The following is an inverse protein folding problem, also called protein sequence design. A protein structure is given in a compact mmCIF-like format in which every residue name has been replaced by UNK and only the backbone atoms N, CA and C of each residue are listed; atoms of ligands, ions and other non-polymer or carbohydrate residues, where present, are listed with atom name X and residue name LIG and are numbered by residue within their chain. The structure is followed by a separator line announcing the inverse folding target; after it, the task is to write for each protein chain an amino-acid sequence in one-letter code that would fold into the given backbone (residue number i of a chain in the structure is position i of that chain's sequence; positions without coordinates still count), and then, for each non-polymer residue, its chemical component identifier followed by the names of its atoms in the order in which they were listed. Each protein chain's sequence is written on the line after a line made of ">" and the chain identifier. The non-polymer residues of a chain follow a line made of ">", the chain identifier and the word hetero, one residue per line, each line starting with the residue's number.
data_IF_207158989275
#
_entry.id   IF_207158989275
#
_cell.length_a   1.000
_cell.length_b   1.000
_cell.length_c   1.000
_cell.angle_alpha   90.00
_cell.angle_beta   90.00
_cell.angle_gamma   90.00
#
_symmetry.space_group_name_H-M   'P 1'
#
loop_
_entity.id
_entity.type
_entity.pdbx_description
1 polymer ?
#
# COMPACT_ATOMS: atom_id res chain seq x y z
N UNK A 1 -13.78 18.24 -2.25
CA UNK A 1 -13.57 16.92 -2.87
C UNK A 1 -13.44 15.51 -2.06
N UNK A 2 -13.46 14.69 -2.63
CA UNK A 2 -13.53 13.17 -1.65
C UNK A 2 -12.24 12.85 -1.48
N UNK A 3 -11.09 13.56 -2.53
CA UNK A 3 -10.00 12.97 -2.59
C UNK A 3 -8.95 14.17 -2.54
N UNK A 4 -9.08 15.10 -0.97
CA UNK A 4 -8.43 15.80 -0.68
C UNK A 4 -7.17 15.41 0.13
N UNK A 5 -5.62 16.19 -1.02
CA UNK A 5 -4.75 15.96 0.13
C UNK A 5 -4.84 16.10 1.64
N UNK A 6 -4.10 15.97 2.41
CA UNK A 6 -4.54 16.30 3.60
C UNK A 6 -2.57 17.00 3.75
N UNK A 7 -1.36 16.79 3.16
CA UNK A 7 -0.20 17.62 3.33
C UNK A 7 -0.02 17.25 1.90
N UNK A 8 1.61 18.18 1.60
CA UNK A 8 2.12 18.06 0.49
C UNK A 8 3.69 17.94 0.29
N UNK A 9 4.58 17.97 1.29
CA UNK A 9 5.94 17.68 1.91
C UNK A 9 6.23 16.56 1.50
N UNK A 10 5.70 15.18 1.69
CA UNK A 10 5.93 13.95 1.41
C UNK A 10 5.97 13.98 0.06
N UNK A 11 5.32 14.19 -0.74
CA UNK A 11 5.55 14.44 -2.15
C UNK A 11 6.40 15.20 -3.03
N UNK A 12 6.49 16.22 -2.16
CA UNK A 12 7.79 17.37 -2.65
C UNK A 12 8.97 16.32 -2.52
N UNK A 13 9.43 15.44 -1.09
CA UNK A 13 10.38 14.88 -0.74
C UNK A 13 10.35 13.89 -1.73
N UNK A 14 9.70 13.13 -1.77
CA UNK A 14 9.45 11.79 -2.68
C UNK A 14 9.81 12.28 -4.18
N UNK A 15 9.33 12.94 -5.05
CA UNK A 15 9.33 13.91 -5.94
C UNK A 15 11.20 14.25 -6.24
N UNK A 16 11.82 14.86 -5.26
CA UNK A 16 12.79 15.60 -4.99
C UNK A 16 13.98 14.29 -5.25
N UNK A 17 13.43 12.86 -4.20
CA UNK A 17 14.42 11.67 -4.49
C UNK A 17 14.33 11.35 -5.84
N UNK A 18 13.45 11.22 -6.43
CA UNK A 18 13.39 10.35 -7.92
C UNK A 18 14.22 11.69 -9.14
N UNK A 19 14.05 12.59 -9.00
CA UNK A 19 14.90 13.60 -9.49
C UNK A 19 16.22 13.44 -9.92
N UNK A 20 16.52 13.07 -8.22
CA UNK A 20 17.88 12.74 -7.99
C UNK A 20 18.54 11.46 -8.21
N UNK A 21 17.28 10.60 -8.38
CA UNK A 21 18.04 9.51 -9.03
C UNK A 21 18.03 9.55 -11.12
N UNK A 22 17.07 10.48 -11.26
CA UNK A 22 17.09 10.56 -12.54
C UNK A 22 17.91 11.24 -13.46
N UNK A 23 18.69 12.39 -12.46
CA UNK A 23 19.48 13.16 -13.09
C UNK A 23 21.13 13.21 -12.49
N UNK A 24 21.14 12.89 -11.69
CA UNK A 24 22.96 12.59 -10.43
C UNK A 24 22.80 14.33 -9.98
N UNK A 25 22.11 14.65 -9.82
CA UNK A 25 22.26 16.52 -9.64
C UNK A 25 21.89 16.45 -8.41
N UNK A 26 23.01 17.10 -7.45
CA UNK A 26 23.07 16.76 -6.04
C UNK A 26 21.82 18.05 -5.43
N UNK A 27 22.04 18.64 -6.04
CA UNK A 27 20.75 19.91 -5.81
C UNK A 27 19.61 19.73 -5.54
N UNK A 28 18.67 18.06 -6.01
CA UNK A 28 17.58 17.75 -5.80
C UNK A 28 17.61 16.59 -4.82
N UNK A 29 18.70 15.92 -3.94
CA UNK A 29 18.97 15.83 -2.94
C UNK A 29 19.21 16.35 -1.94
N UNK A 30 19.78 17.72 -1.92
CA UNK A 30 19.48 18.76 -0.52
C UNK A 30 18.37 19.01 -0.65
N UNK A 31 17.63 19.46 -2.19
CA UNK A 31 15.97 20.05 -1.84
C UNK A 31 15.13 18.91 -0.93
N UNK A 32 15.47 17.47 -1.04
CA UNK A 32 14.36 16.45 -0.33
C UNK A 32 15.38 16.33 0.99
N UNK A 33 16.25 16.92 1.52
CA UNK A 33 16.45 17.26 2.43
C UNK A 33 16.00 18.34 3.75
N UNK A 34 15.91 19.41 2.95
CA UNK A 34 15.01 20.43 3.06
C UNK A 34 13.70 20.63 3.34
N UNK A 35 12.93 19.44 2.66
CA UNK A 35 11.91 18.88 3.15
C UNK A 35 11.40 18.22 4.80
N UNK A 36 12.92 17.60 4.81
CA UNK A 36 12.31 16.83 6.15
C UNK A 36 11.67 17.27 7.66
N UNK A 37 12.08 18.59 7.59
CA UNK A 37 11.20 18.90 9.00
C UNK A 37 10.30 18.82 9.40
N UNK A 38 9.22 18.72 7.64
CA UNK A 38 7.85 18.88 7.76
C UNK A 38 7.26 18.15 7.14
N UNK A 39 8.28 16.91 7.10
CA UNK A 39 7.52 15.55 7.12
C UNK A 39 6.57 15.20 8.56
N UNK A 40 5.43 14.51 8.47
CA UNK A 40 4.48 13.64 9.34
C UNK A 40 5.76 13.44 10.46
N UNK A 41 4.92 13.37 11.87
CA UNK A 41 5.45 13.11 13.23
C UNK A 41 4.61 12.18 13.66
N UNK A 42 4.97 11.11 14.92
CA UNK A 42 4.34 10.31 15.38
C UNK A 42 3.33 11.21 16.62
N UNK A 43 2.55 11.04 17.14
CA UNK A 43 1.72 11.64 17.92
C UNK A 43 2.30 11.86 19.01
N UNK A 44 2.60 13.09 19.73
CA UNK A 44 3.32 13.47 20.87
C UNK A 44 4.37 13.31 20.80
N UNK A 45 5.25 13.15 19.15
CA UNK A 45 6.93 12.94 18.94
C UNK A 45 7.20 13.93 17.92
N UNK A 46 8.67 14.21 18.50
CA UNK A 46 9.14 14.47 17.15
C UNK A 46 9.79 13.49 16.37
N UNK A 47 9.56 12.71 16.87
CA UNK A 47 10.20 11.03 16.12
C UNK A 47 9.20 11.04 14.16
N UNK A 48 9.40 10.82 13.24
CA UNK A 48 9.35 10.80 11.99
C UNK A 48 8.26 9.87 12.38
N UNK A 49 7.31 9.88 11.35
CA UNK A 49 6.50 8.50 11.51
C UNK A 49 6.14 7.33 10.76
N UNK A 50 6.16 6.45 11.47
CA UNK A 50 6.40 5.20 10.69
C UNK A 50 4.90 3.91 11.23
N UNK A 51 4.04 4.42 11.94
CA UNK A 51 3.39 3.69 12.20
C UNK A 51 1.85 4.44 11.34
N UNK A 52 2.27 3.81 10.06
CA UNK A 52 0.91 3.98 9.23
C UNK A 52 1.42 3.31 7.88
N UNK A 53 0.55 3.56 6.46
CA UNK A 53 1.07 2.72 5.66
C UNK A 53 1.03 3.94 4.60
N UNK A 54 2.26 3.24 3.22
CA UNK A 54 1.60 4.57 1.81
C UNK A 54 0.86 3.85 1.08
N UNK A 55 0.57 5.48 0.64
CA UNK A 55 -1.16 5.43 0.08
C UNK A 55 -0.99 6.48 -0.66
N UNK A 56 -2.11 7.09 -1.24
CA UNK A 56 -2.78 7.92 -2.32
C UNK A 56 -2.02 9.20 -1.41
N UNK A 57 -2.58 9.38 -0.41
CA UNK A 57 -2.44 10.57 0.56
C UNK A 57 -0.95 11.10 1.61
N UNK A 58 -0.16 9.41 1.20
CA UNK A 58 0.93 9.70 2.19
C UNK A 58 2.10 8.94 1.65
N UNK A 59 2.64 9.40 1.04
CA UNK A 59 3.95 8.93 0.12
C UNK A 59 5.44 8.79 0.91
N UNK A 60 5.55 9.16 2.31
CA UNK A 60 6.32 9.75 2.90
C UNK A 60 7.52 8.10 3.08
N UNK A 61 6.88 6.95 3.05
CA UNK A 61 7.65 6.12 3.80
C UNK A 61 8.10 5.35 2.58
N UNK A 62 8.27 5.43 1.50
CA UNK A 62 8.43 5.52 -0.03
C UNK A 62 9.36 6.56 -0.12
N UNK A 63 9.60 7.60 -0.17
CA UNK A 63 10.44 9.10 0.36
C UNK A 63 11.10 8.44 1.36
N UNK A 64 10.69 7.99 2.24
CA UNK A 64 12.23 7.52 3.22
C UNK A 64 13.03 6.50 2.61
N UNK A 65 12.53 5.42 1.78
CA UNK A 65 13.46 4.30 1.47
C UNK A 65 14.20 4.76 0.47
N UNK A 66 13.56 5.61 -0.26
CA UNK A 66 14.39 6.25 -1.38
C UNK A 66 15.63 6.93 -1.07
N UNK A 67 14.83 7.66 0.15
CA UNK A 67 16.40 8.79 0.79
C UNK A 67 17.51 7.82 1.35
N UNK A 68 17.34 6.74 2.43
CA UNK A 68 18.12 5.92 2.67
C UNK A 68 18.91 5.44 1.67
N UNK A 69 18.23 4.80 0.07
CA UNK A 69 19.14 4.50 -1.06
C UNK A 69 19.70 5.46 -1.57
N UNK A 70 19.27 6.79 -1.59
CA UNK A 70 20.50 7.71 -2.35
C UNK A 70 21.46 8.34 -1.50
N UNK A 71 21.07 8.67 0.07
CA UNK A 71 22.75 8.61 1.14
C UNK A 71 23.00 7.68 1.63
N UNK A 72 22.75 6.25 1.60
CA UNK A 72 23.45 5.47 1.90
C UNK A 72 23.51 6.03 3.73
N UNK A 73 23.02 6.74 4.48
CA UNK A 73 23.13 7.34 5.78
C UNK A 73 22.20 5.96 6.74
N UNK A 74 22.72 5.71 7.71
CA UNK A 74 22.37 4.75 8.43
C UNK A 74 20.86 5.18 9.43
N UNK A 75 21.02 6.50 9.53
CA UNK A 75 19.87 7.15 10.55
C UNK A 75 18.72 6.65 9.47
N UNK A 76 18.34 7.09 8.28
CA UNK A 76 17.33 6.21 7.42
C UNK A 76 16.66 4.92 7.30
N UNK A 77 18.06 4.32 6.70
CA UNK A 77 17.82 3.12 7.15
C UNK A 77 16.96 2.36 8.21
N UNK A 78 17.45 2.92 9.74
CA UNK A 78 16.85 2.39 10.70
C UNK A 78 15.69 3.40 10.98
N UNK A 79 15.02 3.93 9.92
CA UNK A 79 13.53 4.63 10.06
C UNK A 79 12.41 3.81 9.49
N UNK A 80 13.65 3.71 7.59
CA UNK A 80 12.60 2.38 7.06
C UNK A 80 12.52 1.01 7.87
N UNK A 81 13.95 0.56 8.70
CA UNK A 81 13.32 -0.49 9.25
C UNK A 81 12.19 -0.86 10.11
N UNK A 82 12.20 0.43 11.37
CA UNK A 82 11.06 0.86 12.03
C UNK A 82 9.83 0.83 11.58
N UNK A 83 9.71 1.43 10.37
CA UNK A 83 8.66 1.45 9.69
C UNK A 83 8.11 -0.61 9.23
N UNK A 84 8.82 -0.98 8.87
CA UNK A 84 8.73 -2.51 8.57
C UNK A 84 8.43 -3.68 9.76
N UNK A 85 9.36 -2.99 11.38
CA UNK A 85 8.49 -3.71 12.44
C UNK A 85 7.55 -3.41 12.98
N UNK A 86 7.15 -1.98 12.65
CA UNK A 86 5.65 -1.62 13.06
C UNK A 86 4.37 -2.56 12.08
N UNK A 87 4.75 -2.35 11.29
CA UNK A 87 3.97 -3.80 10.13
C UNK A 87 4.22 -5.08 10.81
N UNK A 88 5.22 -5.48 10.98
CA UNK A 88 5.53 -6.88 11.19
C UNK A 88 5.07 -7.29 12.77
N UNK A 89 5.72 -6.51 13.48
CA UNK A 89 4.99 -6.74 14.84
C UNK A 89 4.25 -6.23 15.67
N UNK A 90 3.21 -5.65 14.86
CA UNK A 90 2.40 -4.04 16.02
C UNK A 90 0.98 -3.96 14.96
N UNK A 91 0.92 -4.42 13.87
CA UNK A 91 -0.31 -4.13 13.29
C UNK A 91 -0.96 -5.65 13.31
N UNK A 92 -2.36 -5.76 13.53
CA UNK A 92 -3.01 -6.87 13.76
C UNK A 92 -2.63 -7.74 12.59
N UNK A 93 -2.63 -8.96 12.60
CA UNK A 93 -3.00 -10.04 11.92
C UNK A 93 -3.75 -10.57 12.10
N UNK A 94 -4.76 -11.08 10.93
CA UNK A 94 -5.83 -11.95 10.83
C UNK A 94 -5.12 -13.32 10.49
N UNK A 95 -6.45 -14.50 10.51
CA UNK A 95 -6.19 -15.44 9.93
C UNK A 95 -5.86 -15.94 8.77
N UNK A 96 -4.97 -16.29 8.53
CA UNK A 96 -3.94 -16.40 7.06
C UNK A 96 -3.01 -15.58 6.66
N UNK A 97 -2.44 -14.52 7.66
CA UNK A 97 -1.22 -13.66 7.71
C UNK A 97 -1.34 -12.22 7.19
N UNK A 98 -2.58 -12.01 6.77
CA UNK A 98 -2.85 -10.61 6.27
C UNK A 98 -2.53 -9.21 7.26
N UNK A 99 -2.21 -8.35 7.51
CA UNK A 99 -1.66 -7.82 8.11
C UNK A 99 -2.94 -6.16 7.71
N UNK A 100 -3.50 -6.51 8.63
CA UNK A 100 -4.95 -5.31 8.85
C UNK A 100 -4.31 -4.10 9.46
N UNK A 101 -4.15 -3.08 8.90
CA UNK A 101 -4.44 -1.64 9.04
C UNK A 101 -5.69 -0.93 9.53
N UNK A 102 -6.11 -0.96 8.75
CA UNK A 102 -7.32 -0.13 8.37
C UNK A 102 -8.38 -0.55 7.78
N UNK A 103 -9.78 -0.11 7.87
CA UNK A 103 -11.47 -0.67 7.50
C UNK A 103 -11.27 -0.37 6.15
N UNK A 104 -10.95 0.87 5.62
CA UNK A 104 -10.68 0.80 4.08
C UNK A 104 -9.68 0.67 3.19
N UNK A 105 -9.92 -0.72 2.20
CA UNK A 105 -8.90 -0.67 1.43
C UNK A 105 -7.91 -1.58 1.97
N UNK A 106 -8.08 -2.15 3.03
CA UNK A 106 -6.93 -2.82 3.96
C UNK A 106 -5.83 -3.54 3.14
N UNK A 107 -6.08 -4.37 2.05
CA UNK A 107 -5.17 -4.73 0.96
C UNK A 107 -4.32 -4.26 0.39
N UNK A 108 -4.64 -2.58 -0.03
CA UNK A 108 -3.65 -1.65 -0.69
C UNK A 108 -2.67 -1.45 0.64
N UNK A 109 -2.98 -1.44 1.69
CA UNK A 109 -1.40 -0.79 2.28
C UNK A 109 -0.57 -1.89 3.05
N UNK A 110 -1.35 -3.33 3.26
CA UNK A 110 -0.93 -4.43 3.40
C UNK A 110 0.73 -4.68 2.21
N UNK A 111 -0.39 -4.83 1.31
CA UNK A 111 0.58 -4.89 -0.38
C UNK A 111 1.83 -4.11 -0.46
N UNK A 112 1.19 -2.29 -0.37
CA UNK A 112 2.71 -1.39 -0.75
C UNK A 112 3.65 -1.53 0.63
N UNK A 113 3.00 -2.15 2.03
CA UNK A 113 4.16 -2.24 2.71
C UNK A 113 5.06 -3.37 2.49
N UNK A 114 4.46 -4.21 2.00
CA UNK A 114 5.14 -5.66 1.32
C UNK A 114 6.26 -5.51 0.62
N UNK A 115 5.47 -4.19 -0.64
CA UNK A 115 6.65 -4.15 -1.67
C UNK A 115 7.76 -2.90 -1.04
N UNK A 116 7.52 -2.18 -0.29
CA UNK A 116 8.51 -1.25 0.70
C UNK A 116 9.39 -3.07 1.48
N UNK A 117 9.04 -3.11 1.98
CA UNK A 117 9.79 -4.20 2.69
C UNK A 117 10.81 -4.91 1.56
N UNK A 118 10.50 -5.48 0.10
CA UNK A 118 10.90 -6.15 -1.36
C UNK A 118 12.12 -5.33 -1.56
N UNK A 119 11.62 -4.04 -1.43
CA UNK A 119 12.85 -3.02 -1.94
C UNK A 119 13.93 -2.75 -0.88
N UNK A 120 13.62 -2.89 0.49
CA UNK A 120 14.57 -2.42 1.52
C UNK A 120 15.17 -4.18 1.69
N UNK A 121 14.61 -4.99 1.44
CA UNK A 121 15.83 -6.25 1.56
C UNK A 121 17.07 -6.26 0.25
N UNK A 122 16.10 -6.07 -0.92
CA UNK A 122 17.00 -5.66 -1.50
C UNK A 122 18.36 -4.76 -1.72
N UNK A 123 17.81 -3.91 -0.75
CA UNK A 123 19.02 -2.78 -1.27
C UNK A 123 19.43 -1.87 0.19
N UNK A 124 18.74 -1.46 1.57
CA UNK A 124 19.37 -0.88 2.61
C UNK A 124 19.47 -1.87 3.22
N UNK A 125 18.89 -2.95 3.51
CA UNK A 125 18.85 -4.32 4.60
C UNK A 125 19.44 -5.26 3.90
N UNK A 126 20.39 -5.28 2.68
CA UNK A 126 20.95 -6.35 1.94
C UNK A 126 22.16 -6.50 3.01
N UNK A 127 22.21 -7.59 3.05
CA UNK A 127 23.29 -8.56 3.51
C UNK A 127 23.13 -8.38 4.96
N UNK A 128 22.17 -8.27 5.81
CA UNK A 128 21.59 -8.54 6.92
C UNK A 128 20.34 -9.30 7.04
N UNK A 129 20.38 -10.11 8.56
CA UNK A 129 18.71 -10.67 8.66
C UNK A 129 17.52 -10.38 7.95
N UNK A 130 16.98 -10.44 6.92
CA UNK A 130 15.98 -10.14 6.42
C UNK A 130 14.46 -10.96 6.00
N UNK A 131 14.66 -12.64 6.78
CA UNK A 131 13.61 -13.10 6.54
C UNK A 131 12.75 -12.89 7.09
N UNK A 132 12.19 -12.11 8.17
CA UNK A 132 11.19 -12.00 9.05
C UNK A 132 10.32 -10.79 7.65
N UNK A 133 10.66 -9.98 6.95
CA UNK A 133 10.36 -9.46 6.12
C UNK A 133 10.11 -9.63 4.57
N UNK A 134 10.57 -10.45 4.34
CA UNK A 134 10.77 -11.66 3.47
C UNK A 134 8.95 -12.42 3.51
N UNK A 135 9.36 -13.27 4.59
CA UNK A 135 8.09 -14.43 5.26
C UNK A 135 6.88 -12.95 4.99
N UNK A 136 6.94 -11.68 5.63
CA UNK A 136 5.88 -11.02 5.13
C UNK A 136 5.67 -10.49 3.98
N UNK A 137 6.39 -9.91 3.48
CA UNK A 137 6.29 -9.97 1.93
C UNK A 137 5.45 -10.55 0.84
N UNK A 138 5.72 -11.62 1.09
CA UNK A 138 5.46 -12.88 0.88
C UNK A 138 3.73 -13.04 1.08
N UNK A 139 3.53 -13.31 2.23
CA UNK A 139 2.33 -13.91 3.04
C UNK A 139 1.55 -12.53 2.91
N UNK A 140 1.57 -11.02 2.87
CA UNK A 140 0.34 -10.31 1.89
C UNK A 140 -0.15 -10.72 0.72
N UNK A 141 1.24 -11.02 -0.09
CA UNK A 141 0.68 -11.22 -1.95
C UNK A 141 0.22 -12.38 -1.98
N UNK A 142 0.50 -13.27 -1.19
CA UNK A 142 -0.46 -14.89 -1.30
C UNK A 142 -1.32 -14.85 -0.77
N UNK A 143 -1.69 -14.15 0.28
CA UNK A 143 -3.12 -14.16 0.91
C UNK A 143 -4.40 -12.92 -0.03
N UNK A 144 -3.63 -12.00 -1.25
CA UNK A 144 -4.51 -11.35 -1.91
C UNK A 144 -4.94 -12.39 -2.89
N UNK A 145 -4.38 -13.31 -3.21
CA UNK A 145 -3.96 -14.06 -4.30
C UNK A 145 -4.88 -14.93 -4.03
N UNK A 146 -5.33 -15.86 -3.00
CA UNK A 146 -6.05 -16.51 -2.26
C UNK A 146 -5.71 -17.26 -1.38
N UNK A 147 -4.73 -17.55 -1.19
CA UNK A 147 -3.73 -18.09 -0.06
C UNK A 147 -3.70 -17.68 1.26
N UNK A 148 -5.70 -17.92 1.72
CA UNK A 148 -6.42 -17.46 2.87
C UNK A 148 -7.60 -18.46 3.52
N UNK A 149 -7.84 -18.36 4.67
CA UNK A 149 -9.25 -19.19 4.85
C UNK A 149 -10.13 -19.68 3.79
N UNK A 150 -10.50 -18.34 3.55
CA UNK A 150 -11.67 -18.97 2.61
C UNK A 150 -11.43 -19.20 0.95
N UNK A 151 -9.83 -19.46 1.14
CA UNK A 151 -9.48 -19.73 -0.62
C UNK A 151 -10.01 -18.16 -1.97
N UNK A 152 -10.20 -17.17 -0.95
CA UNK A 152 -10.76 -15.89 -2.09
C UNK A 152 -9.56 -14.99 -2.45
N UNK A 153 -9.93 -15.11 -4.13
CA UNK A 153 -8.84 -14.47 -4.28
C UNK A 153 -9.34 -12.97 -3.81
N UNK A 154 -8.56 -11.91 -3.87
CA UNK A 154 -9.44 -10.48 -4.14
C UNK A 154 -8.39 -9.58 -5.40
N UNK A 155 -8.34 -10.45 -6.12
CA UNK A 155 -7.47 -9.53 -7.72
C UNK A 155 -8.87 -10.21 -8.81
N UNK A 156 -9.68 -9.45 -9.30
CA UNK A 156 -10.31 -9.50 -9.96
C UNK A 156 -9.67 -10.40 -11.31
N UNK A 157 -10.26 -11.52 -11.86
CA UNK A 157 -10.28 -12.07 -12.70
C UNK A 157 -9.30 -13.62 -12.90
N UNK A 158 -8.56 -13.50 -11.29
CA UNK A 158 -7.33 -14.57 -10.91
C UNK A 158 -8.27 -15.71 -10.17
N UNK A 159 -7.71 -17.25 -10.55
CA UNK A 159 -8.16 -18.31 -9.39
C UNK A 159 -9.75 -18.30 -9.87
N UNK A 160 -10.30 -19.34 -9.21
CA UNK A 160 -12.07 -19.58 -9.30
C UNK A 160 -12.48 -18.87 -8.66
N UNK A 161 -12.26 -18.33 -6.88
CA UNK A 161 -13.24 -17.48 -6.55
C UNK A 161 -12.70 -16.35 -6.52
N UNK A 162 -12.80 -15.44 -7.43
CA UNK A 162 -12.57 -13.92 -7.54
C UNK A 162 -13.59 -13.12 -7.19
N UNK A 163 -13.37 -11.66 -7.30
CA UNK A 163 -14.43 -10.59 -6.75
C UNK A 163 -15.08 -10.24 -8.63
N UNK A 164 -16.36 -10.15 -8.73
CA UNK A 164 -17.51 -9.87 -10.18
C UNK A 164 -17.57 -8.46 -9.70
N UNK A 165 -18.14 -8.33 -9.05
CA UNK A 165 -19.07 -6.92 -8.86
C UNK A 165 -18.01 -5.77 -7.81
N UNK A 166 -16.33 -5.57 -8.74
CA UNK A 166 -16.09 -4.38 -7.47
C UNK A 166 -16.50 -3.15 -8.10
N UNK A 167 -16.77 -2.22 -6.86
CA UNK A 167 -17.27 -1.22 -7.19
C UNK A 167 -16.34 0.29 -8.19
N UNK A 168 -16.94 0.14 -9.68
CA UNK A 168 -16.22 0.11 -10.47
C UNK A 168 -16.92 0.93 -12.09
N UNK A 169 -17.65 2.05 -11.72
CA UNK A 169 -18.42 2.75 -12.82
C UNK A 169 -18.41 1.85 -14.46
N UNK A 170 -17.16 2.04 -14.35
CA UNK A 170 -17.05 1.53 -16.53
C UNK A 170 -16.89 -0.07 -16.24
N UNK A 171 -17.04 -0.63 -15.52
CA UNK A 171 -17.13 -2.01 -15.76
C UNK A 171 -18.36 -2.76 -14.52
N UNK A 172 -18.92 -1.62 -13.99
CA UNK A 172 -20.48 -2.03 -13.99
C UNK A 172 -21.44 -1.74 -15.29
N UNK A 173 -21.26 -0.82 -15.94
CA UNK A 173 -21.15 -0.36 -16.89
C UNK A 173 -23.14 -0.12 -17.17
N UNK A 174 -23.65 0.49 -16.17
CA UNK A 174 -25.00 0.56 -16.07
C UNK A 174 -25.41 1.75 -16.88
N UNK A 175 -26.72 1.38 -17.56
CA UNK A 175 -27.09 2.81 -18.87
C UNK A 175 -28.07 3.61 -17.71
N UNK A 176 -28.63 3.19 -16.57
CA UNK A 176 -29.57 4.10 -15.57
C UNK A 176 -28.80 4.58 -15.24
N UNK A 177 -27.64 4.88 -14.71
CA UNK A 177 -26.68 4.89 -13.40
C UNK A 177 -27.01 4.75 -11.73
N UNK A 178 -27.23 3.75 -12.13
CA UNK A 178 -27.80 3.00 -11.09
C UNK A 178 -26.63 1.86 -10.43
N UNK A 179 -26.68 2.05 -9.07
CA UNK A 179 -25.71 1.09 -8.33
C UNK A 179 -26.15 -0.22 -8.59
N UNK A 180 -27.27 -0.84 -8.35
CA UNK A 180 -28.18 -1.68 -8.33
C UNK A 180 -28.62 -2.61 -9.93
N UNK A 181 -28.24 -1.82 -10.95
CA UNK A 181 -28.87 -2.19 -11.91
C UNK A 181 -27.71 -1.75 -13.63
N UNK A 182 -27.06 -2.60 -13.95
CA UNK A 182 -27.55 -4.68 -14.08
C UNK A 182 -26.69 -5.44 -12.73
N UNK A 183 -27.19 -6.29 -11.72
CA UNK A 183 -27.31 -7.12 -10.40
C UNK A 183 -25.52 -7.23 -10.27
N UNK A 184 -25.28 -8.10 -11.77
CA UNK A 184 -23.66 -7.90 -12.06
C UNK A 184 -23.06 -7.10 -13.10
N UNK A 185 -21.65 -6.60 -12.81
CA UNK A 185 -20.48 -5.92 -13.64
C UNK A 185 -20.89 -6.89 -15.09
N UNK A 186 -21.17 -5.92 -15.97
CA UNK A 186 -21.29 -5.92 -17.16
C UNK A 186 -19.54 -6.95 -18.18
N UNK A 187 -18.41 -6.10 -17.25
CA UNK A 187 -17.16 -5.92 -17.71
C UNK A 187 -16.23 -6.85 -16.64
N UNK A 188 -15.68 -7.76 -16.91
CA UNK A 188 -14.56 -8.12 -15.57
C UNK A 188 -12.96 -7.39 -15.60
N UNK A 189 -13.23 -6.57 -14.76
CA UNK A 189 -11.76 -5.36 -14.54
C UNK A 189 -10.89 -6.56 -14.23
N UNK A 190 -9.80 -7.71 -15.30
CA UNK A 190 -8.88 -8.37 -15.20
C UNK A 190 -7.73 -7.34 -14.17
N UNK A 191 -7.17 -7.96 -13.00
CA UNK A 191 -5.40 -7.72 -12.51
C UNK A 191 -6.29 -6.78 -11.74
N UNK A 192 -7.57 -6.05 -11.39
CA UNK A 192 -7.70 -4.84 -10.34
C UNK A 192 -7.62 -5.97 -8.95
N UNK A 193 -6.87 -5.28 -7.83
CA UNK A 193 -7.42 -5.41 -6.39
C UNK A 193 -8.19 -4.68 -6.02
N UNK A 194 -9.31 -5.33 -5.61
CA UNK A 194 -9.78 -4.57 -4.40
C UNK A 194 -9.73 -4.80 -3.11
N UNK A 195 -10.67 -3.62 -2.40
CA UNK A 195 -10.15 -3.07 -0.90
C UNK A 195 -9.94 -3.97 0.31
N UNK A 196 -10.53 -5.41 0.30
CA UNK A 196 -10.28 -6.62 1.06
C UNK A 196 -11.01 -6.56 2.01
N UNK A 197 -10.94 -7.93 2.98
CA UNK A 197 -11.97 -7.62 4.29
C UNK A 197 -11.88 -7.02 5.26
N UNK A 198 -12.73 -7.35 5.85
CA UNK A 198 -12.96 -6.76 7.32
C UNK A 198 -12.12 -7.10 8.28
N UNK A 199 -12.32 -6.36 9.04
CA UNK A 199 -11.46 -6.56 10.80
C UNK A 199 -11.41 -8.51 10.98
N UNK A 200 -12.78 -8.76 11.01
CA UNK A 200 -12.79 -9.98 11.11
C UNK A 200 -12.68 -10.73 10.23
N UNK A 201 -12.06 -10.74 8.83
CA UNK A 201 -11.46 -11.41 7.77
C UNK A 201 -12.80 -11.85 6.90
N UNK A 202 -14.12 -11.45 7.42
CA UNK A 202 -15.30 -11.26 6.41
C UNK A 202 -14.99 -10.66 5.24
N UNK A 203 -15.58 -11.24 4.05
CA UNK A 203 -15.48 -10.12 2.28
C UNK A 203 -17.03 -10.88 2.01
N UNK A 204 -17.48 -9.63 1.65
CA UNK A 204 -18.32 -9.76 0.24
C UNK A 204 -18.65 -9.45 -1.04
N UNK A 205 -18.71 -9.58 -2.23
CA UNK A 205 -18.30 -9.47 -3.48
C UNK A 205 -19.56 -8.71 -4.44
N UNK A 206 -19.46 -7.61 -2.98
CA UNK A 206 -21.34 -6.39 -3.17
C UNK A 206 -20.25 -5.20 -3.75
N UNK A 207 -21.43 -4.67 -4.72
CA UNK A 207 -20.40 -3.71 -5.35
C UNK A 207 -20.70 -1.89 -4.71
N UNK A 208 -22.16 -2.08 -3.67
CA UNK A 208 -22.44 -1.06 -3.05
C UNK A 208 -21.71 -1.09 -1.83
N UNK A 209 -21.38 -2.29 -1.79
CA UNK A 209 -19.59 -1.67 -0.63
C UNK A 209 -18.68 -1.47 -1.05
N UNK A 210 -18.39 -0.10 -1.34
CA UNK A 210 -17.18 0.73 -1.98
C UNK A 210 -15.82 0.28 -0.65
N UNK A 211 -15.98 0.46 0.56
CA UNK A 211 -15.27 -0.14 1.45
C UNK A 211 -13.70 -1.29 1.17
N UNK A 212 -15.05 -2.66 0.99
CA UNK A 212 -14.41 -3.62 0.32
C UNK A 212 -13.94 -3.75 -0.90
N UNK A 213 -14.76 -3.30 -2.16
CA UNK A 213 -15.18 -3.59 -3.39
C UNK A 213 -14.42 -2.47 -4.20
N UNK A 214 -13.95 -1.37 -3.79
CA UNK A 214 -13.47 -0.50 -4.31
C UNK A 214 -12.18 -0.92 -5.18
N UNK A 215 -11.47 -0.03 -6.18
CA UNK A 215 -10.86 -0.48 -7.13
C UNK A 215 -10.04 0.67 -7.41
N UNK A 216 -8.27 1.15 -7.09
CA UNK A 216 -7.98 1.97 -7.71
C UNK A 216 -6.29 2.13 -7.99
N UNK A 217 -6.03 2.89 -9.11
CA UNK A 217 -4.30 2.66 -9.02
C UNK A 217 -3.55 2.49 -8.26
N UNK A 218 -3.55 3.18 -6.76
CA UNK A 218 -2.76 3.14 -5.87
C UNK A 218 -3.23 1.83 -4.67
N UNK A 219 -4.15 1.11 -5.09
CA UNK A 219 -4.32 -0.03 -5.35
C UNK A 219 -3.79 -1.25 -5.30
N UNK A 220 -3.51 -1.22 -6.57
CA UNK A 220 -2.68 -2.07 -7.38
C UNK A 220 -0.99 -2.14 -7.70
N UNK A 221 -0.28 -0.50 -7.08
CA UNK A 221 0.71 -0.18 -7.44
C UNK A 221 1.61 -0.94 -6.34
N UNK A 222 1.46 -0.99 -5.32
CA UNK A 222 2.44 -1.63 -4.15
C UNK A 222 2.07 -3.36 -4.62
N UNK A 223 1.17 -3.58 -4.97
CA UNK A 223 0.71 -5.34 -5.22
C UNK A 223 1.29 -5.78 -6.64
N UNK A 224 2.02 -4.82 -7.44
CA UNK A 224 1.96 -5.21 -8.35
C UNK A 224 4.07 -5.79 -9.23
#
# INVERSE_FOLDING_TARGET
>A
GFYRSSHFYDELFYAANWLYIATGEKSYLDKAASYIPNLGKELGSDELKYSWGMCWDDVMQGGLLLYAINTGDSFYTSRVKKHLDYWTDSVKELDGGLRWLTTWGCLRYANTAGFLASVACDTVLKGTDTKKYQEFYQEQIDYSLGDNPDHQSFVVGYGENFPKNPHHRTAHASWKNALDTPETNRHILYGALVGGPNEDGTYTDDRQNYINNEVACDYNAGFT
#
